data_IF_443231132837
#
_entry.id   IF_443231132837
#
_cell.length_a   1.000
_cell.length_b   1.000
_cell.length_c   1.000
_cell.angle_alpha   90.00
_cell.angle_beta   90.00
_cell.angle_gamma   90.00
#
_symmetry.space_group_name_H-M   'P 1'
#
loop_
_entity.id
_entity.type
_entity.pdbx_description
1 polymer ?
#
# COMPACT_ATOMS: atom_id res chain seq x y z
N UNK A 1 -23.14 8.46 4.38
CA UNK A 1 -22.66 7.13 3.69
C UNK A 1 -22.48 7.60 1.97
N UNK A 2 -21.94 7.06 1.59
CA UNK A 2 -21.41 7.98 0.29
C UNK A 2 -21.24 6.08 -0.80
N UNK A 3 -21.81 5.96 -2.28
CA UNK A 3 -21.65 4.88 -2.71
C UNK A 3 -20.99 5.39 -4.26
N UNK A 4 -20.39 4.01 -4.38
CA UNK A 4 -19.77 4.47 -6.20
C UNK A 4 -20.16 3.47 -7.19
N UNK A 5 -20.42 3.66 -8.13
CA UNK A 5 -21.01 2.81 -9.01
C UNK A 5 -20.25 2.68 -10.12
N UNK A 6 -20.11 1.77 -10.59
CA UNK A 6 -19.88 1.56 -12.49
C UNK A 6 -20.43 1.79 -13.19
N UNK A 7 -19.90 1.92 -14.55
CA UNK A 7 -20.43 2.10 -15.50
C UNK A 7 -22.14 1.21 -15.90
N UNK A 8 -22.01 0.45 -15.30
CA UNK A 8 -23.59 -0.45 -15.36
C UNK A 8 -24.60 -0.23 -14.35
N UNK A 9 -23.85 1.09 -13.28
CA UNK A 9 -24.72 1.79 -12.44
C UNK A 9 -24.56 0.17 -10.98
N UNK A 10 -24.07 -0.29 -10.78
CA UNK A 10 -23.78 -1.31 -10.02
C UNK A 10 -22.92 -0.70 -8.98
N UNK A 11 -23.20 -1.07 -7.49
CA UNK A 11 -22.13 -0.44 -6.56
C UNK A 11 -21.35 -1.44 -6.24
N UNK A 12 -20.16 -1.07 -6.18
CA UNK A 12 -18.73 -1.61 -6.57
C UNK A 12 -17.86 -1.38 -5.02
N UNK A 13 -18.35 -0.25 -4.43
CA UNK A 13 -17.35 0.26 -3.22
C UNK A 13 -18.45 1.05 -2.35
N UNK A 14 -18.46 1.58 -1.12
CA UNK A 14 -19.47 2.30 -0.34
C UNK A 14 -18.20 2.66 0.65
N UNK A 15 -18.37 4.50 1.07
CA UNK A 15 -18.13 4.75 1.87
C UNK A 15 -19.03 4.89 3.03
N UNK A 16 -18.80 4.60 4.35
CA UNK A 16 -19.30 4.77 5.52
C UNK A 16 -19.04 6.13 6.07
N UNK A 17 -20.01 6.64 6.96
CA UNK A 17 -19.53 7.76 7.88
C UNK A 17 -18.55 7.79 8.98
N UNK A 18 -18.01 6.70 9.46
CA UNK A 18 -17.04 6.19 10.23
C UNK A 18 -15.77 6.35 9.47
N UNK A 19 -15.92 6.72 7.71
CA UNK A 19 -14.60 6.60 6.98
C UNK A 19 -14.46 5.34 6.65
N UNK A 20 -14.90 4.41 6.47
CA UNK A 20 -14.64 2.71 6.01
C UNK A 20 -14.68 2.69 4.79
N UNK A 21 -13.87 2.83 3.87
CA UNK A 21 -14.85 2.30 2.59
C UNK A 21 -14.68 0.77 2.09
N UNK A 22 -15.86 0.14 2.49
CA UNK A 22 -15.83 -1.33 2.05
C UNK A 22 -15.74 -1.34 0.37
N UNK A 23 -14.99 -2.51 0.11
CA UNK A 23 -14.72 -2.92 -1.44
C UNK A 23 -15.52 -4.56 -1.25
N UNK A 24 -15.75 -5.15 -2.08
CA UNK A 24 -15.79 -6.55 -2.50
C UNK A 24 -15.35 -6.88 -3.92
N UNK A 25 -14.08 -7.94 -3.56
CA UNK A 25 -13.15 -8.52 -4.17
C UNK A 25 -13.23 -10.12 -4.35
N UNK A 26 -12.51 -10.70 -5.09
CA UNK A 26 -12.53 -12.42 -5.46
C UNK A 26 -10.93 -13.03 -5.27
N UNK A 27 -10.74 -13.37 -4.98
CA UNK A 27 -9.50 -13.98 -4.96
C UNK A 27 -9.00 -14.52 -6.70
N UNK A 28 -9.82 -14.44 -7.11
CA UNK A 28 -9.12 -14.57 -8.91
C UNK A 28 -9.05 -13.35 -9.59
N UNK A 29 -9.53 -12.42 -8.61
CA UNK A 29 -9.40 -11.26 -9.56
C UNK A 29 -8.11 -10.34 -8.34
N UNK A 30 -7.16 -10.97 -7.60
CA UNK A 30 -5.72 -10.56 -7.10
C UNK A 30 -4.79 -10.36 -8.66
N UNK A 31 -4.21 -8.93 -8.61
CA UNK A 31 -3.11 -8.77 -9.66
C UNK A 31 -2.11 -9.86 -9.75
N UNK A 32 -2.12 -10.55 -11.19
CA UNK A 32 -1.18 -11.35 -11.63
C UNK A 32 0.22 -10.79 -11.59
N UNK A 33 0.32 -9.75 -11.81
CA UNK A 33 1.78 -8.68 -12.08
C UNK A 33 2.54 -8.78 -10.76
N UNK A 34 1.67 -8.79 -9.41
CA UNK A 34 2.23 -9.13 -8.34
C UNK A 34 2.25 -10.26 -7.41
N UNK A 35 2.14 -11.66 -8.14
CA UNK A 35 2.13 -12.50 -8.08
C UNK A 35 0.72 -13.58 -7.21
N UNK A 36 -0.11 -12.78 -7.42
CA UNK A 36 -1.59 -13.00 -6.92
C UNK A 36 -1.29 -12.23 -5.48
N UNK A 37 -0.72 -11.24 -5.15
CA UNK A 37 -0.40 -10.71 -3.53
C UNK A 37 -0.76 -9.49 -3.05
N UNK A 38 -1.54 -9.07 -4.25
CA UNK A 38 -2.66 -8.27 -4.40
C UNK A 38 -3.80 -7.48 -4.85
N UNK A 39 -4.33 -6.62 -4.59
CA UNK A 39 -5.25 -6.00 -5.25
C UNK A 39 -5.61 -4.66 -6.05
N UNK A 40 -6.29 -4.37 -7.14
CA UNK A 40 -6.11 -2.96 -7.56
C UNK A 40 -7.40 -2.56 -6.95
N UNK A 41 -6.55 -1.01 -6.87
CA UNK A 41 -7.91 0.16 -6.22
C UNK A 41 -7.60 1.58 -7.23
N UNK A 42 -9.07 2.04 -7.91
CA UNK A 42 -8.33 2.64 -8.95
C UNK A 42 -8.41 4.42 -8.01
N UNK A 43 -7.34 4.83 -8.92
CA UNK A 43 -6.10 6.05 -8.54
C UNK A 43 -7.59 7.43 -8.14
N UNK A 44 -8.22 7.48 -8.80
CA UNK A 44 -9.30 8.42 -8.46
C UNK A 44 -10.39 7.77 -7.80
N UNK A 45 -10.79 6.64 -7.11
CA UNK A 45 -11.58 6.44 -5.89
C UNK A 45 -10.54 6.75 -4.56
N UNK A 46 -9.62 6.52 -4.85
CA UNK A 46 -8.36 6.58 -4.24
C UNK A 46 -8.16 7.97 -3.37
N UNK A 47 -8.35 8.95 -4.39
CA UNK A 47 -8.20 10.02 -4.39
C UNK A 47 -9.71 11.17 -3.59
N UNK A 48 -10.16 10.39 -4.42
CA UNK A 48 -12.18 10.99 -3.71
C UNK A 48 -12.33 10.32 -2.54
N UNK A 49 -12.01 9.35 -2.07
CA UNK A 49 -12.45 8.99 -0.73
C UNK A 49 -11.44 9.90 0.34
N UNK A 50 -10.45 9.70 -0.25
CA UNK A 50 -9.78 10.76 0.80
C UNK A 50 -10.17 11.70 1.46
N UNK A 51 -10.07 12.58 0.02
CA UNK A 51 -10.91 13.85 0.17
C UNK A 51 -12.33 13.83 0.98
N UNK A 52 -12.79 12.69 0.76
CA UNK A 52 -14.31 12.62 1.39
C UNK A 52 -14.36 12.37 2.92
N UNK A 53 -12.91 12.37 3.75
CA UNK A 53 -12.75 12.15 4.82
C UNK A 53 -12.76 10.46 5.18
N UNK A 54 -12.53 9.85 4.21
CA UNK A 54 -11.99 8.13 4.42
C UNK A 54 -10.89 8.25 5.08
N UNK A 55 -10.56 7.25 5.80
CA UNK A 55 -9.58 6.72 6.79
C UNK A 55 -8.91 5.21 6.23
N UNK A 56 -9.66 4.36 5.86
CA UNK A 56 -9.70 3.25 6.24
C UNK A 56 -10.01 2.30 4.99
N UNK A 57 -9.34 1.05 4.09
CA UNK A 57 -10.26 0.58 3.31
C UNK A 57 -9.95 -0.61 3.89
N UNK A 58 -11.39 -1.35 3.74
CA UNK A 58 -12.22 -2.68 4.13
C UNK A 58 -11.89 -3.56 2.83
N UNK A 59 -11.50 -4.85 2.52
CA UNK A 59 -11.61 -5.59 1.05
C UNK A 59 -12.34 -6.84 1.92
N UNK A 60 -13.58 -7.26 1.78
CA UNK A 60 -14.14 -8.61 1.63
C UNK A 60 -13.96 -8.81 0.32
N UNK A 61 -13.28 -10.18 0.62
CA UNK A 61 -12.55 -11.03 -0.31
C UNK A 61 -13.20 -12.49 -0.44
N UNK A 62 -13.84 -13.08 -1.54
CA UNK A 62 -14.35 -14.20 -2.16
C UNK A 62 -13.26 -15.39 -2.10
N UNK A 63 -12.90 -16.37 -1.50
CA UNK A 63 -11.76 -17.25 -2.33
C UNK A 63 -12.56 -18.51 -3.13
N UNK A 64 -11.46 -18.78 -3.78
CA UNK A 64 -11.92 -19.97 -4.70
C UNK A 64 -12.66 -21.37 -4.07
N UNK A 65 -12.17 -21.54 -2.40
CA UNK A 65 -12.79 -22.54 -1.82
C UNK A 65 -13.92 -22.47 -1.50
N UNK A 66 -14.48 -21.09 -1.37
CA UNK A 66 -15.75 -20.76 -0.40
C UNK A 66 -15.24 -20.00 0.44
N UNK A 67 -14.23 -19.94 0.87
CA UNK A 67 -14.04 -18.86 2.04
C UNK A 67 -14.01 -17.45 2.05
N UNK A 68 -14.23 -16.61 2.88
CA UNK A 68 -14.47 -15.54 2.71
C UNK A 68 -12.75 -14.42 3.84
N UNK A 69 -12.29 -13.87 3.29
CA UNK A 69 -11.39 -13.02 3.83
C UNK A 69 -12.05 -11.68 4.09
N UNK A 70 -11.69 -11.21 5.04
CA UNK A 70 -11.92 -9.66 5.75
C UNK A 70 -10.35 -8.88 5.89
N UNK A 71 -10.25 -8.12 4.96
CA UNK A 71 -8.85 -7.02 5.08
C UNK A 71 -9.11 -5.86 5.33
N UNK A 72 -8.20 -4.70 6.25
CA UNK A 72 -8.16 -3.85 6.43
C UNK A 72 -6.60 -3.27 6.02
N UNK A 73 -6.79 -1.76 5.62
CA UNK A 73 -5.16 -1.02 5.38
C UNK A 73 -5.49 0.10 5.72
N UNK A 74 -5.08 1.39 5.97
CA UNK A 74 -4.97 2.57 5.97
C UNK A 74 -4.76 2.88 4.56
N UNK A 75 -5.70 4.30 4.12
CA UNK A 75 -6.12 4.66 2.92
C UNK A 75 -4.04 5.17 2.71
N UNK A 76 -3.64 5.78 3.65
CA UNK A 76 -2.07 6.35 3.72
C UNK A 76 -1.27 5.18 3.26
N UNK A 77 -1.41 4.31 4.16
CA UNK A 77 -0.48 2.80 3.49
C UNK A 77 -0.76 2.49 2.60
N UNK A 78 -1.30 2.38 1.46
CA UNK A 78 -1.92 2.31 0.21
C UNK A 78 -0.95 2.53 -0.54
N UNK A 79 -0.92 4.36 -0.44
CA UNK A 79 0.21 5.33 -1.22
C UNK A 79 1.50 4.88 -0.71
N UNK A 80 2.32 3.96 0.76
CA UNK A 80 3.49 3.85 1.17
C UNK A 80 3.85 2.75 0.86
N UNK A 81 3.36 1.76 0.56
CA UNK A 81 3.43 0.29 0.40
C UNK A 81 2.86 -0.10 -1.37
N UNK A 82 2.26 0.36 -1.74
CA UNK A 82 1.21 0.17 -3.02
C UNK A 82 2.20 0.85 -3.97
N UNK A 83 2.28 0.11 -5.59
CA UNK A 83 2.62 0.38 -6.58
C UNK A 83 1.51 1.15 -7.50
N UNK A 84 1.86 2.15 -8.10
CA UNK A 84 1.18 3.00 -8.97
C UNK A 84 1.12 1.83 -10.53
N UNK A 85 -0.12 1.74 -11.10
CA UNK A 85 0.13 0.67 -12.22
C UNK A 85 -1.21 1.19 -13.25
N UNK A 86 -0.63 1.48 -14.87
CA UNK A 86 -1.76 1.52 -15.71
C UNK A 86 -2.49 -0.02 -16.09
N UNK A 87 -3.56 0.16 -15.65
CA UNK A 87 -4.07 -1.29 -16.24
C UNK A 87 -5.50 -0.97 -17.20
N UNK A 88 -5.64 -1.40 -18.63
CA UNK A 88 -6.67 -1.36 -19.07
C UNK A 88 -6.85 0.27 -19.91
N UNK A 89 -5.65 1.19 -19.68
CA UNK A 89 -5.76 2.70 -19.74
C UNK A 89 -5.74 3.39 -17.96
N UNK A 90 -6.54 2.28 -17.03
CA UNK A 90 -6.89 2.85 -15.65
C UNK A 90 -5.32 2.89 -15.25
N UNK A 91 -5.57 3.95 -14.35
CA UNK A 91 -4.44 4.47 -13.44
C UNK A 91 -4.85 3.49 -12.08
N UNK A 92 -4.15 2.40 -11.14
CA UNK A 92 -4.57 1.79 -10.63
C UNK A 92 -3.78 1.94 -9.23
N UNK A 93 -4.15 1.95 -8.17
CA UNK A 93 -2.93 1.55 -6.89
C UNK A 93 -2.75 -0.01 -6.24
N UNK A 94 -2.09 -0.60 -5.72
CA UNK A 94 -1.94 -2.22 -5.83
C UNK A 94 -2.22 -1.76 -4.28
N UNK A 95 -3.00 -2.65 -3.93
CA UNK A 95 -3.12 -2.80 -2.39
C UNK A 95 -2.57 -4.23 -2.32
N UNK A 96 -1.20 -4.08 -1.33
CA UNK A 96 -0.47 -5.08 -1.17
C UNK A 96 -1.18 -5.73 0.28
N UNK A 97 -1.98 -7.09 -0.21
CA UNK A 97 -2.49 -7.77 0.87
C UNK A 97 -1.10 -8.35 2.12
N UNK A 98 -0.30 -8.41 2.24
CA UNK A 98 1.20 -8.25 3.27
C UNK A 98 1.03 -7.67 4.52
N UNK A 99 0.92 -6.19 3.63
CA UNK A 99 0.18 -4.95 4.55
C UNK A 99 -0.56 -5.11 4.77
N UNK A 100 -2.38 -5.89 4.67
CA UNK A 100 -2.90 -5.82 5.43
C UNK A 100 -3.32 -5.86 6.76
N UNK A 101 -3.72 -5.71 7.45
CA UNK A 101 -4.94 -6.79 8.15
C UNK A 101 -5.83 -7.58 8.34
N UNK A 102 -5.60 -8.99 8.22
CA UNK A 102 -6.60 -9.83 8.26
C UNK A 102 -7.66 -10.04 9.40
N UNK A 103 -8.63 -9.07 9.36
CA UNK A 103 -9.16 -9.20 10.69
C UNK A 103 -10.41 -10.38 10.69
N UNK A 104 -10.66 -11.32 9.26
CA UNK A 104 -11.22 -12.48 9.73
C UNK A 104 -11.21 -13.50 8.27
N UNK A 105 -11.08 -14.57 8.44
CA UNK A 105 -10.73 -15.47 7.63
C UNK A 105 -9.15 -16.16 7.54
N UNK A 106 -9.66 -17.28 7.01
CA UNK A 106 -8.07 -18.33 6.82
C UNK A 106 -6.97 -17.68 5.93
N UNK A 107 -5.27 -17.36 7.38
CA UNK A 107 -4.27 -17.10 7.04
C UNK A 107 -4.23 -17.95 5.94
N UNK A 108 -3.13 -16.99 4.89
CA UNK A 108 -2.54 -17.73 3.61
C UNK A 108 -0.94 -17.68 4.09
N UNK A 109 -0.07 -18.80 4.10
CA UNK A 109 1.42 -18.97 4.82
C UNK A 109 1.96 -17.96 4.08
N UNK A 110 2.29 -18.06 2.36
CA UNK A 110 2.98 -16.30 2.14
C UNK A 110 2.95 -15.87 2.74
N UNK A 111 1.71 -15.00 2.79
CA UNK A 111 1.33 -13.25 3.58
C UNK A 111 1.83 -13.48 4.84
N UNK A 112 2.32 -14.58 5.34
CA UNK A 112 2.79 -14.55 6.69
C UNK A 112 4.47 -14.23 6.87
N UNK A 113 5.46 -14.74 5.63
CA UNK A 113 6.23 -14.67 5.75
C UNK A 113 6.45 -13.43 4.70
N UNK A 114 5.50 -12.68 3.69
CA UNK A 114 5.91 -11.74 3.24
C UNK A 114 5.61 -10.55 4.16
N UNK A 115 4.94 -10.67 5.02
CA UNK A 115 4.43 -9.34 6.21
C UNK A 115 5.78 -9.63 7.27
N UNK A 116 6.32 -10.85 7.68
CA UNK A 116 7.72 -10.84 8.48
C UNK A 116 8.88 -10.08 7.58
N UNK A 117 8.84 -10.07 6.27
CA UNK A 117 9.60 -9.16 5.20
C UNK A 117 9.66 -8.36 5.58
N UNK A 118 8.73 -7.43 4.81
CA UNK A 118 8.20 -6.16 5.38
C UNK A 118 8.53 -5.51 6.29
N UNK A 119 8.33 -6.03 7.47
CA UNK A 119 7.78 -5.61 9.14
C UNK A 119 9.73 -5.95 8.80
N UNK A 120 10.92 -6.81 8.70
CA UNK A 120 12.25 -6.56 8.76
C UNK A 120 12.48 -5.45 7.59
N UNK A 121 12.28 -4.96 6.68
CA UNK A 121 12.57 -4.03 5.80
C UNK A 121 12.35 -2.72 6.09
N UNK A 122 11.25 -2.34 7.34
CA UNK A 122 11.12 -0.86 7.61
C UNK A 122 12.17 -1.04 8.76
N UNK A 123 12.43 -2.05 9.46
CA UNK A 123 13.02 -1.88 10.64
C UNK A 123 14.56 -1.67 10.09
N UNK A 124 14.99 -2.16 9.11
CA UNK A 124 16.42 -1.70 8.79
C UNK A 124 16.51 -0.14 8.56
N UNK A 125 15.31 -0.24 7.36
CA UNK A 125 15.40 1.50 6.91
C UNK A 125 15.41 2.20 8.34
N UNK A 126 14.74 2.08 9.35
CA UNK A 126 14.91 2.92 10.81
C UNK A 126 16.48 3.05 10.83
N UNK A 127 16.93 1.67 10.98
CA UNK A 127 18.10 1.44 11.49
C UNK A 127 19.19 2.56 10.71
N UNK A 128 18.98 2.16 9.18
CA UNK A 128 19.71 3.06 8.17
C UNK A 128 19.67 4.65 8.57
N UNK A 129 18.27 5.13 8.74
CA UNK A 129 18.33 6.52 8.98
C UNK A 129 18.64 6.91 10.42
N UNK A 130 18.59 6.30 11.16
CA UNK A 130 19.73 6.50 12.80
C UNK A 130 21.11 6.46 12.31
N UNK A 131 21.25 5.53 11.48
CA UNK A 131 23.52 5.64 11.35
C UNK A 131 23.48 6.93 10.77
N UNK A 132 22.98 6.76 9.38
CA UNK A 132 22.91 8.18 8.73
C UNK A 132 22.86 9.61 9.59
N UNK A 133 21.78 9.91 10.80
CA UNK A 133 21.89 10.94 11.22
C UNK A 133 23.12 10.99 12.39
N UNK A 134 23.52 9.74 12.50
CA UNK A 134 25.04 10.05 13.36
C UNK A 134 26.09 10.28 12.93
N UNK A 135 26.10 9.32 11.64
CA UNK A 135 27.57 9.87 10.67
C UNK A 135 27.10 10.77 9.47
N UNK A 136 26.43 11.71 9.74
CA UNK A 136 26.19 13.06 9.51
C UNK A 136 26.32 14.24 10.71
N UNK A 137 26.32 13.77 11.62
CA UNK A 137 26.88 14.67 12.85
C UNK A 137 28.46 14.47 12.72
N UNK A 138 29.27 13.37 12.41
CA UNK A 138 30.19 13.01 12.27
C UNK A 138 31.65 14.40 11.09
N UNK A 139 31.13 14.58 10.57
CA UNK A 139 31.65 15.79 9.80
C UNK A 139 30.93 16.80 9.99
N UNK A 140 31.99 18.16 10.33
CA UNK A 140 31.94 19.32 9.98
C UNK A 140 30.73 19.61 8.85
N UNK A 141 30.24 21.09 8.97
CA UNK A 141 29.47 21.33 7.63
C UNK A 141 30.87 21.94 6.64
N UNK A 142 31.73 22.31 7.25
CA UNK A 142 32.94 22.65 6.31
C UNK A 142 33.56 21.48 5.76
N UNK A 143 33.96 20.39 6.74
CA UNK A 143 34.34 19.13 5.86
C UNK A 143 33.68 18.26 4.69
N UNK A 144 31.88 18.57 4.74
CA UNK A 144 30.99 18.42 4.15
C UNK A 144 31.43 18.88 2.55
N UNK A 145 31.21 20.13 3.11
CA UNK A 145 31.77 20.97 1.68
C UNK A 145 33.09 20.79 0.46
N UNK A 146 34.12 20.72 1.89
CA UNK A 146 35.71 20.26 1.32
C UNK A 146 35.45 18.87 0.31
N UNK A 147 34.57 17.77 0.73
CA UNK A 147 34.45 16.32 0.38
C UNK A 147 34.05 16.91 -1.27
N UNK A 148 32.20 17.50 -1.27
CA UNK A 148 31.50 18.03 -2.25
C UNK A 148 32.14 18.57 -3.86
N UNK A 149 33.29 19.42 -2.93
CA UNK A 149 34.09 20.47 -3.55
C UNK A 149 34.89 19.50 -4.87
N UNK A 150 35.56 18.82 -4.04
CA UNK A 150 36.90 17.70 -4.26
C UNK A 150 36.69 16.80 -5.43
N UNK A 151 35.51 16.15 -5.12
CA UNK A 151 34.57 14.98 -5.87
C UNK A 151 34.03 15.89 -7.39
N UNK A 152 33.82 16.89 -7.51
CA UNK A 152 33.17 17.55 -8.79
C UNK A 152 34.73 18.10 -9.37
N UNK A 153 35.43 17.98 -9.24
CA UNK A 153 36.93 18.02 -10.28
C UNK A 153 37.46 16.48 -10.07
N UNK A 154 37.08 15.55 -10.15
CA UNK A 154 37.42 13.99 -10.71
C UNK A 154 37.20 13.81 -11.92
N UNK A 155 36.41 14.27 -13.10
CA UNK A 155 35.84 14.00 -14.24
C UNK A 155 36.66 14.73 -15.14
#
# INVERSE_FOLDING_TARGET
>A
MKTFHNERGIIFARLDDDGILHKNEKQKDRLRVTGGRSHALDADLLDEVIQSGGKTLEITEKGISGETRIFRIPLGDIRKHGKRLTLAGISRWTVPLPCCELVQGPEEEWRLTARAEILRAETRRDEVQEIRAEQGVLFSDEEKTYWRTRMGYET
#
